data_IF_593510975936
#
_entry.id   IF_593510975936
#
_cell.length_a   1.000
_cell.length_b   1.000
_cell.length_c   1.000
_cell.angle_alpha   90.00
_cell.angle_beta   90.00
_cell.angle_gamma   90.00
#
_symmetry.space_group_name_H-M   'P 1'
#
loop_
_entity.id
_entity.type
_entity.pdbx_description
1 polymer ?
#
# COMPACT_ATOMS: atom_id res chain seq x y z
N UNK A 1 -90.10 26.75 -7.77
CA UNK A 1 -89.45 25.53 -8.22
C UNK A 1 -88.36 25.75 -9.18
N UNK A 2 -87.57 26.74 -9.33
CA UNK A 2 -86.16 26.80 -9.66
C UNK A 2 -85.25 26.09 -8.70
N UNK A 3 -85.42 26.35 -7.39
CA UNK A 3 -84.63 25.56 -6.17
C UNK A 3 -84.76 24.55 -5.79
N UNK A 4 -85.96 23.71 -6.05
CA UNK A 4 -85.84 22.06 -5.99
C UNK A 4 -85.30 21.40 -7.19
N UNK A 5 -85.07 22.04 -8.32
CA UNK A 5 -84.70 21.06 -9.47
C UNK A 5 -82.97 21.69 -9.48
N UNK A 6 -82.62 22.11 -9.28
CA UNK A 6 -81.16 22.64 -8.32
C UNK A 6 -80.39 21.21 -7.52
N UNK A 7 -81.74 21.25 -6.50
CA UNK A 7 -81.25 20.44 -5.60
C UNK A 7 -81.01 18.26 -5.87
N UNK A 8 -82.06 18.24 -6.56
CA UNK A 8 -81.94 17.14 -7.23
C UNK A 8 -81.10 16.51 -8.57
N UNK A 9 -80.45 17.84 -9.09
CA UNK A 9 -79.30 17.86 -9.96
C UNK A 9 -77.79 17.48 -9.29
N UNK A 10 -77.80 18.28 -7.75
CA UNK A 10 -76.33 18.31 -6.72
C UNK A 10 -76.59 16.58 -6.29
N UNK A 11 -77.76 16.09 -5.91
CA UNK A 11 -78.06 14.96 -5.09
C UNK A 11 -77.64 13.61 -6.10
N UNK A 12 -77.74 14.13 -7.25
CA UNK A 12 -77.39 12.55 -7.92
C UNK A 12 -76.18 12.62 -8.55
N UNK A 13 -75.57 14.00 -8.38
CA UNK A 13 -74.08 13.60 -8.34
C UNK A 13 -73.48 13.29 -7.43
N UNK A 14 -73.95 13.32 -6.58
CA UNK A 14 -73.43 12.64 -4.69
C UNK A 14 -73.15 11.47 -4.80
N UNK A 15 -74.43 10.61 -5.48
CA UNK A 15 -74.66 8.93 -5.51
C UNK A 15 -74.21 8.01 -6.34
N UNK A 16 -73.35 8.97 -7.39
CA UNK A 16 -72.58 7.83 -8.27
C UNK A 16 -71.30 8.04 -7.95
N UNK A 17 -70.63 8.19 -6.67
CA UNK A 17 -69.75 7.57 -6.08
C UNK A 17 -69.30 6.38 -7.04
N UNK A 18 -69.07 6.01 -8.47
CA UNK A 18 -67.83 5.37 -8.90
C UNK A 18 -67.02 5.35 -8.24
N UNK A 19 -66.60 4.71 -7.56
CA UNK A 19 -65.02 4.40 -6.73
C UNK A 19 -64.19 3.62 -7.99
N UNK A 20 -63.88 4.90 -8.64
CA UNK A 20 -62.43 5.10 -9.94
C UNK A 20 -61.66 3.76 -9.59
N UNK A 21 -62.00 2.56 -9.13
CA UNK A 21 -60.23 2.12 -9.08
C UNK A 21 -59.41 2.08 -9.93
N UNK A 22 -58.73 2.74 -9.35
CA UNK A 22 -57.60 3.09 -10.34
C UNK A 22 -56.78 2.33 -10.75
N UNK A 23 -56.94 1.71 -12.18
CA UNK A 23 -56.65 -0.31 -12.52
C UNK A 23 -54.90 0.34 -12.98
N UNK A 24 -53.97 -0.56 -12.04
CA UNK A 24 -52.69 -0.45 -11.67
C UNK A 24 -52.34 -0.97 -13.04
N UNK A 25 -51.78 -0.33 -14.02
CA UNK A 25 -51.14 -0.65 -14.89
C UNK A 25 -49.62 -1.20 -15.04
N UNK A 26 -49.51 -2.48 -15.17
CA UNK A 26 -47.71 -2.33 -15.16
C UNK A 26 -47.07 -1.97 -16.97
N UNK A 27 -45.99 -2.08 -16.33
CA UNK A 27 -45.48 -1.35 -17.86
C UNK A 27 -45.54 -3.16 -18.72
N UNK A 28 -45.30 -3.01 -20.22
CA UNK A 28 -44.99 -4.23 -20.96
C UNK A 28 -44.08 -4.58 -20.36
N UNK A 29 -43.67 -6.26 -20.15
CA UNK A 29 -42.90 -7.32 -19.57
C UNK A 29 -42.86 -8.53 -20.75
N UNK A 30 -42.16 -8.36 -21.59
CA UNK A 30 -41.51 -9.65 -22.59
C UNK A 30 -40.48 -10.57 -22.53
N UNK A 31 -40.04 -10.92 -21.30
CA UNK A 31 -38.67 -11.40 -21.29
C UNK A 31 -38.33 -12.57 -21.89
N UNK A 32 -39.16 -12.56 -22.80
CA UNK A 32 -38.57 -13.97 -24.07
C UNK A 32 -38.72 -13.35 -25.28
N UNK A 33 -39.28 -11.85 -25.68
CA UNK A 33 -38.96 -11.51 -26.87
C UNK A 33 -37.88 -11.65 -27.58
N UNK A 34 -37.54 -11.62 -28.86
CA UNK A 34 -36.79 -11.50 -29.86
C UNK A 34 -36.38 -10.67 -30.19
N UNK A 35 -35.68 -9.38 -29.96
CA UNK A 35 -35.17 -8.28 -31.34
C UNK A 35 -34.63 -8.77 -32.69
N UNK A 36 -35.55 -8.41 -33.47
CA UNK A 36 -34.81 -8.58 -34.50
C UNK A 36 -33.42 -7.88 -35.26
N UNK A 37 -32.81 -6.64 -34.53
CA UNK A 37 -32.06 -5.84 -34.24
C UNK A 37 -31.18 -5.76 -32.79
N UNK A 38 -30.60 -7.32 -32.56
CA UNK A 38 -30.04 -6.37 -30.88
C UNK A 38 -29.19 -5.01 -30.66
N UNK A 39 -29.85 -4.13 -29.71
CA UNK A 39 -28.86 -2.89 -29.67
C UNK A 39 -27.40 -2.87 -29.36
N UNK A 40 -26.62 -2.27 -30.50
CA UNK A 40 -25.47 -2.10 -29.83
C UNK A 40 -24.84 -1.94 -28.78
N UNK A 41 -23.95 -2.89 -27.82
CA UNK A 41 -23.60 -2.47 -26.43
C UNK A 41 -23.17 -1.48 -26.17
N UNK A 42 -22.71 0.04 -27.08
CA UNK A 42 -22.49 1.62 -26.67
C UNK A 42 -24.19 2.05 -26.67
N UNK A 43 -24.43 1.72 -27.19
CA UNK A 43 -25.86 2.22 -27.25
C UNK A 43 -26.56 2.16 -25.84
N UNK A 44 -26.37 1.27 -25.33
CA UNK A 44 -26.93 0.66 -23.55
C UNK A 44 -26.33 1.50 -22.66
N UNK A 45 -24.96 2.29 -22.59
CA UNK A 45 -24.19 2.84 -21.79
C UNK A 45 -24.51 4.68 -22.10
N UNK A 46 -24.98 5.04 -21.13
CA UNK A 46 -24.35 6.72 -20.79
C UNK A 46 -23.36 7.24 -21.39
N UNK A 47 -24.14 8.11 -22.40
CA UNK A 47 -22.87 8.86 -22.82
C UNK A 47 -21.69 9.38 -21.69
N UNK A 48 -22.12 9.59 -20.39
CA UNK A 48 -21.22 10.52 -19.55
C UNK A 48 -20.96 9.45 -18.76
N UNK A 49 -21.01 8.49 -18.86
CA UNK A 49 -20.51 6.79 -18.11
C UNK A 49 -19.68 6.93 -17.82
N UNK A 50 -18.23 6.57 -16.86
CA UNK A 50 -17.25 6.64 -16.29
C UNK A 50 -16.02 5.70 -17.50
N UNK A 51 -16.83 4.48 -17.69
CA UNK A 51 -16.83 3.63 -18.43
C UNK A 51 -15.52 4.32 -20.02
N UNK A 52 -16.61 5.79 -20.29
CA UNK A 52 -16.23 6.32 -21.59
C UNK A 52 -15.08 6.54 -21.53
N UNK A 53 -14.55 7.50 -20.54
CA UNK A 53 -13.70 7.97 -19.89
C UNK A 53 -12.61 6.81 -19.73
N UNK A 54 -12.88 5.66 -19.06
CA UNK A 54 -11.50 4.79 -18.48
C UNK A 54 -11.15 4.43 -20.34
N UNK A 55 -12.24 4.08 -21.17
CA UNK A 55 -11.96 3.62 -22.23
C UNK A 55 -11.31 4.62 -23.66
N UNK A 56 -11.65 5.87 -23.35
CA UNK A 56 -10.66 6.94 -23.99
C UNK A 56 -9.33 7.49 -23.89
N UNK A 57 -9.26 7.83 -22.42
CA UNK A 57 -7.75 7.84 -21.93
C UNK A 57 -6.85 6.39 -22.12
N UNK A 58 -7.30 5.26 -22.13
CA UNK A 58 -6.15 4.01 -22.35
C UNK A 58 -6.16 4.34 -23.94
N UNK A 59 -7.06 4.19 -24.93
CA UNK A 59 -7.06 4.43 -25.71
C UNK A 59 -6.19 5.20 -26.50
N UNK A 60 -5.63 6.36 -25.84
CA UNK A 60 -4.60 7.29 -26.17
C UNK A 60 -3.08 7.02 -25.59
N UNK A 61 -2.81 6.51 -24.68
CA UNK A 61 -1.68 6.10 -24.08
C UNK A 61 -0.98 5.08 -25.19
N UNK A 62 0.64 5.45 -24.84
CA UNK A 62 1.60 5.16 -25.76
C UNK A 62 2.17 4.09 -24.18
N UNK A 63 1.52 2.75 -25.12
CA UNK A 63 2.08 1.68 -24.44
C UNK A 63 3.36 0.75 -25.20
N UNK A 64 4.00 1.03 -26.26
CA UNK A 64 4.90 0.24 -26.73
C UNK A 64 5.79 -0.34 -25.83
N UNK A 65 6.17 0.14 -24.90
CA UNK A 65 7.32 -0.49 -23.77
C UNK A 65 5.89 -2.29 -23.37
N UNK A 66 5.04 -1.77 -22.88
CA UNK A 66 5.00 -2.80 -22.54
C UNK A 66 4.11 -3.81 -23.54
N UNK A 67 4.51 -3.25 -24.60
CA UNK A 67 4.27 -4.42 -25.74
C UNK A 67 5.17 -4.72 -26.24
N UNK A 68 6.50 -4.59 -26.19
CA UNK A 68 7.74 -5.28 -25.98
C UNK A 68 7.99 -6.67 -25.02
N UNK A 69 6.81 -6.46 -24.21
CA UNK A 69 7.00 -7.79 -23.02
C UNK A 69 6.60 -9.39 -23.63
N UNK A 70 5.70 -9.01 -25.12
CA UNK A 70 5.11 -9.58 -25.95
C UNK A 70 6.15 -10.25 -26.98
N UNK A 71 6.17 -11.55 -26.80
CA UNK A 71 7.31 -12.27 -27.59
C UNK A 71 6.25 -12.58 -29.10
N UNK A 72 6.71 -12.92 -30.15
CA UNK A 72 6.45 -13.43 -31.22
C UNK A 72 5.93 -15.14 -31.29
N UNK A 73 4.88 -15.60 -31.98
CA UNK A 73 4.59 -16.82 -31.89
C UNK A 73 3.95 -17.41 -30.83
N UNK A 74 3.53 -18.85 -30.52
CA UNK A 74 2.40 -19.12 -29.78
C UNK A 74 1.04 -18.98 -30.25
N UNK A 75 0.01 -19.69 -29.11
CA UNK A 75 -1.20 -18.86 -28.98
C UNK A 75 -2.06 -17.35 -29.06
N UNK A 76 -2.31 -16.92 -30.31
CA UNK A 76 -2.92 -15.37 -29.58
C UNK A 76 -3.11 -15.30 -28.50
N UNK A 77 -2.59 -13.69 -28.47
CA UNK A 77 -3.06 -12.77 -27.12
C UNK A 77 -3.82 -11.73 -26.96
N UNK A 78 -4.40 -12.06 -26.00
CA UNK A 78 -5.71 -9.86 -25.89
C UNK A 78 -4.82 -9.44 -25.95
N UNK A 79 -4.85 -8.33 -26.51
CA UNK A 79 -4.44 -6.76 -26.78
C UNK A 79 -4.51 -6.19 -25.26
N UNK A 80 -2.93 -5.61 -24.86
CA UNK A 80 -2.53 -4.87 -23.72
C UNK A 80 -3.48 -3.68 -23.12
N UNK A 81 -4.21 -2.95 -23.92
CA UNK A 81 -4.93 -2.12 -24.07
C UNK A 81 -6.38 -2.64 -23.24
N UNK A 82 -6.81 -3.52 -23.97
CA UNK A 82 -8.21 -4.10 -23.53
C UNK A 82 -8.04 -4.85 -21.91
N UNK A 83 -6.70 -5.52 -21.98
CA UNK A 83 -7.06 -5.94 -20.80
C UNK A 83 -6.61 -4.80 -19.41
N UNK A 84 -6.10 -3.90 -19.60
CA UNK A 84 -5.29 -2.71 -19.01
C UNK A 84 -7.11 -1.79 -18.87
N UNK A 85 -7.83 -1.69 -19.36
CA UNK A 85 -9.38 -1.33 -19.73
C UNK A 85 -9.64 -2.02 -18.36
N UNK A 86 -9.61 -3.83 -18.40
CA UNK A 86 -10.50 -4.12 -17.79
C UNK A 86 -10.34 -3.83 -16.33
N UNK A 87 -8.77 -3.92 -16.06
CA UNK A 87 -8.25 -4.12 -14.87
C UNK A 87 -8.76 -2.50 -14.38
N UNK A 88 -8.94 -1.31 -14.56
CA UNK A 88 -8.62 -0.04 -14.15
C UNK A 88 -9.77 -0.38 -14.02
N UNK A 89 -11.14 -0.32 -14.68
CA UNK A 89 -12.82 -0.90 -14.61
C UNK A 89 -12.81 -1.29 -13.50
N UNK A 90 -12.23 -2.57 -13.40
CA UNK A 90 -12.66 -3.33 -11.99
C UNK A 90 -12.26 -1.99 -10.91
N UNK A 91 -11.17 -1.80 -10.93
CA UNK A 91 -10.57 -0.94 -9.03
C UNK A 91 -11.77 0.52 -9.50
N UNK A 92 -11.75 0.73 -10.88
CA UNK A 92 -12.69 1.78 -10.47
C UNK A 92 -14.47 1.59 -9.85
N UNK A 93 -14.26 0.32 -10.22
CA UNK A 93 -16.49 -0.60 -9.78
C UNK A 93 -15.53 -1.57 -8.67
N UNK A 94 -15.02 -1.16 -7.75
CA UNK A 94 -14.06 -2.18 -6.66
C UNK A 94 -14.51 -3.36 -7.07
N UNK A 95 -13.92 -4.00 -7.86
CA UNK A 95 -13.96 -5.42 -8.28
C UNK A 95 -12.41 -5.61 -8.51
N UNK A 96 -11.89 -5.97 -7.06
CA UNK A 96 -9.96 -6.35 -7.42
C UNK A 96 -9.69 -7.63 -8.02
N UNK A 97 -10.86 -8.76 -7.14
CA UNK A 97 -10.96 -10.37 -7.88
C UNK A 97 -10.67 -10.77 -9.61
N UNK A 98 -9.63 -11.56 -9.95
CA UNK A 98 -9.27 -11.91 -10.88
C UNK A 98 -10.47 -12.25 -11.50
N UNK A 99 -11.03 -13.19 -10.75
CA UNK A 99 -11.90 -14.47 -10.79
C UNK A 99 -13.59 -13.31 -10.74
N UNK A 100 -13.78 -12.05 -9.61
CA UNK A 100 -14.84 -11.43 -11.07
C UNK A 100 -14.84 -10.60 -11.36
N UNK A 101 -13.72 -10.07 -12.21
CA UNK A 101 -13.51 -10.02 -12.89
C UNK A 101 -14.09 -10.23 -14.18
N UNK A 102 -13.15 -11.97 -14.60
CA UNK A 102 -14.03 -13.06 -15.33
C UNK A 102 -15.74 -12.88 -15.11
N UNK A 103 -15.91 -13.10 -14.08
CA UNK A 103 -17.70 -13.21 -13.83
C UNK A 103 -18.17 -12.22 -14.66
N UNK A 104 -17.64 -10.78 -14.45
CA UNK A 104 -17.91 -9.64 -14.84
C UNK A 104 -17.81 -9.30 -16.29
N UNK A 105 -17.26 -10.18 -16.87
CA UNK A 105 -17.07 -9.89 -18.39
C UNK A 105 -17.81 -10.47 -19.29
N UNK A 106 -18.73 -11.17 -18.49
CA UNK A 106 -19.38 -12.30 -18.68
C UNK A 106 -21.17 -11.63 -18.57
N UNK A 107 -21.48 -11.07 -17.40
CA UNK A 107 -22.07 -10.65 -17.08
C UNK A 107 -22.87 -9.33 -17.24
N UNK A 108 -21.62 -8.16 -16.73
CA UNK A 108 -21.79 -7.08 -16.71
C UNK A 108 -21.38 -6.37 -17.98
N UNK A 109 -22.29 -5.29 -18.74
CA UNK A 109 -22.24 -4.67 -20.48
C UNK A 109 -21.34 -4.20 -20.11
N UNK A 110 -20.38 -3.28 -19.24
CA UNK A 110 -19.54 -2.61 -19.13
C UNK A 110 -18.70 -2.90 -20.00
N UNK A 111 -18.09 -4.24 -18.75
CA UNK A 111 -16.73 -5.22 -18.87
C UNK A 111 -17.31 -5.80 -20.40
N UNK A 112 -17.97 -5.92 -20.82
CA UNK A 112 -18.64 -6.54 -22.50
C UNK A 112 -17.76 -5.41 -23.06
N UNK A 113 -18.38 -4.59 -23.38
CA UNK A 113 -17.91 -3.37 -23.74
C UNK A 113 -16.83 -3.20 -24.16
N UNK A 114 -16.17 -3.30 -22.82
CA UNK A 114 -13.94 -2.90 -22.63
C UNK A 114 -13.74 -3.89 -23.24
N UNK A 115 -14.03 -4.98 -23.55
CA UNK A 115 -13.78 -6.16 -23.89
C UNK A 115 -13.69 -6.77 -25.49
N UNK A 116 -14.33 -5.85 -25.88
CA UNK A 116 -15.28 -6.17 -26.87
C UNK A 116 -15.93 -7.69 -26.99
N UNK A 117 -16.53 -8.13 -26.52
CA UNK A 117 -17.04 -9.15 -26.21
C UNK A 117 -15.87 -10.46 -25.76
N UNK A 118 -14.73 -10.06 -25.48
CA UNK A 118 -13.67 -11.17 -25.30
C UNK A 118 -13.87 -11.51 -24.01
N UNK A 119 -13.29 -13.15 -23.86
CA UNK A 119 -13.52 -13.21 -22.04
C UNK A 119 -12.19 -13.86 -21.43
N UNK A 120 -11.20 -12.93 -21.23
CA UNK A 120 -9.81 -13.63 -20.49
C UNK A 120 -10.28 -14.18 -19.32
N UNK A 121 -9.75 -15.07 -19.10
CA UNK A 121 -9.74 -15.75 -18.01
C UNK A 121 -8.96 -15.39 -16.90
N UNK A 122 -9.44 -15.89 -15.17
CA UNK A 122 -8.99 -14.86 -14.10
C UNK A 122 -7.51 -15.37 -14.12
N UNK A 123 -6.55 -16.34 -14.84
CA UNK A 123 -5.32 -16.21 -14.93
C UNK A 123 -4.84 -15.47 -15.53
N UNK A 124 -5.49 -15.54 -17.03
CA UNK A 124 -4.27 -14.52 -17.96
C UNK A 124 -4.80 -12.72 -17.06
N UNK A 125 -6.20 -12.16 -16.59
CA UNK A 125 -6.19 -11.54 -15.95
C UNK A 125 -5.12 -11.06 -14.65
N UNK A 126 -5.14 -12.33 -14.24
CA UNK A 126 -3.57 -12.12 -12.88
C UNK A 126 -2.20 -12.19 -12.88
N UNK A 127 -1.88 -12.76 -14.35
CA UNK A 127 -0.58 -12.95 -15.21
C UNK A 127 -0.22 -11.58 -15.79
N UNK A 128 -1.20 -10.89 -16.54
CA UNK A 128 -1.19 -9.93 -16.73
C UNK A 128 -0.62 -8.19 -15.43
N UNK A 129 -1.59 -8.57 -14.83
CA UNK A 129 -1.26 -7.46 -13.68
C UNK A 129 -0.14 -7.84 -12.89
N UNK A 130 -0.13 -8.80 -12.32
CA UNK A 130 1.28 -9.24 -11.95
C UNK A 130 3.06 -9.71 -12.23
N UNK A 131 2.26 -9.52 -13.95
CA UNK A 131 3.72 -9.98 -14.11
C UNK A 131 4.58 -9.17 -15.26
N UNK A 132 2.88 -8.32 -16.19
CA UNK A 132 3.64 -7.71 -17.60
C UNK A 132 3.48 -6.51 -17.30
N UNK A 133 2.31 -6.31 -15.79
CA UNK A 133 2.26 -4.64 -15.93
C UNK A 133 3.24 -4.40 -14.98
N UNK A 134 4.30 -5.04 -14.39
CA UNK A 134 5.43 -5.03 -13.36
C UNK A 134 6.35 -4.04 -13.93
N UNK A 135 6.83 -2.92 -13.87
CA UNK A 135 7.97 -1.94 -13.86
C UNK A 135 7.28 -1.33 -14.91
N UNK A 136 5.71 -1.19 -15.65
CA UNK A 136 5.27 -0.72 -17.17
C UNK A 136 4.47 0.16 -15.98
N UNK A 137 3.83 -0.36 -15.01
CA UNK A 137 2.57 0.48 -14.90
C UNK A 137 2.92 2.06 -14.37
N UNK A 138 4.28 2.19 -14.05
CA UNK A 138 4.29 3.51 -13.30
C UNK A 138 4.72 4.50 -14.26
N UNK A 139 5.18 3.89 -15.53
CA UNK A 139 5.33 5.30 -16.66
C UNK A 139 3.51 5.49 -17.26
N UNK A 140 2.71 4.54 -17.10
CA UNK A 140 1.34 4.64 -17.15
C UNK A 140 0.53 5.64 -16.65
N UNK A 141 0.96 5.19 -15.68
CA UNK A 141 0.17 6.06 -14.26
C UNK A 141 0.65 7.64 -14.40
N UNK A 142 2.25 7.98 -15.01
CA UNK A 142 2.91 9.18 -15.02
C UNK A 142 2.09 9.79 -16.67
N UNK A 143 1.90 9.25 -17.61
CA UNK A 143 1.20 9.73 -18.81
C UNK A 143 -0.27 10.47 -18.24
N UNK A 144 -1.04 9.34 -17.43
CA UNK A 144 -2.27 10.01 -16.96
C UNK A 144 -2.40 11.37 -16.16
N UNK A 145 -1.29 11.29 -15.47
CA UNK A 145 -0.83 12.36 -14.04
C UNK A 145 -0.54 13.50 -15.40
N UNK A 146 0.23 13.52 -16.26
CA UNK A 146 0.63 14.76 -17.24
C UNK A 146 -0.37 14.78 -18.19
N UNK A 147 -1.11 14.40 -18.54
CA UNK A 147 -2.71 14.28 -18.74
C UNK A 147 -3.83 15.24 -18.37
N UNK A 148 -3.61 15.16 -17.12
CA UNK A 148 -4.55 15.97 -16.14
C UNK A 148 -3.81 17.39 -16.11
N UNK A 149 -2.17 17.64 -15.92
CA UNK A 149 -1.86 18.30 -16.07
C UNK A 149 -1.91 19.56 -16.98
N UNK A 150 -2.32 18.52 -18.35
CA UNK A 150 -2.25 19.40 -19.50
C UNK A 150 -3.87 20.08 -19.67
N UNK A 151 -4.63 18.96 -18.63
CA UNK A 151 -6.18 19.33 -18.79
C UNK A 151 -6.08 20.92 -17.69
N UNK A 152 -5.13 21.01 -17.40
CA UNK A 152 -5.62 21.96 -15.87
C UNK A 152 -5.89 21.91 -14.89
N UNK A 153 -6.30 20.61 -14.47
CA UNK A 153 -6.85 19.72 -13.38
C UNK A 153 -6.25 19.26 -12.37
N UNK A 154 -4.88 19.24 -12.15
CA UNK A 154 -3.77 19.37 -11.41
C UNK A 154 -2.27 20.39 -11.92
N UNK A 155 -1.87 20.52 -10.87
CA UNK A 155 -0.23 21.11 -10.46
C UNK A 155 0.37 20.62 -9.83
N UNK A 156 1.58 20.44 -10.47
CA UNK A 156 2.91 19.74 -9.81
C UNK A 156 3.68 20.29 -9.34
N UNK A 157 3.34 21.91 -9.09
CA UNK A 157 3.40 22.90 -8.13
C UNK A 157 3.69 22.65 -6.59
N UNK A 158 2.74 22.60 -6.21
CA UNK A 158 2.26 22.26 -5.00
C UNK A 158 1.76 21.05 -4.44
N UNK A 159 2.15 20.10 -3.69
CA UNK A 159 2.34 19.15 -3.63
C UNK A 159 1.38 18.74 -1.75
N UNK A 160 0.74 17.90 -1.80
CA UNK A 160 0.12 17.63 0.08
C UNK A 160 0.89 16.14 -0.09
N UNK A 161 1.63 16.30 0.99
CA UNK A 161 2.36 14.73 1.04
C UNK A 161 1.88 13.82 2.32
N UNK A 162 0.80 12.98 2.24
CA UNK A 162 1.03 12.03 3.89
C UNK A 162 0.99 10.52 3.53
N UNK A 163 0.76 9.71 4.19
CA UNK A 163 1.26 8.28 4.52
C UNK A 163 0.25 7.50 5.19
N UNK A 164 -0.14 5.98 4.89
CA UNK A 164 -1.63 5.52 5.12
C UNK A 164 -1.28 3.91 5.23
N UNK A 165 -1.15 3.07 6.40
CA UNK A 165 -1.07 1.90 6.33
C UNK A 165 -1.86 0.76 5.37
N UNK A 166 -1.59 -0.20 4.65
CA UNK A 166 -2.55 -0.90 4.44
C UNK A 166 -1.77 -2.31 4.52
N UNK A 167 -3.00 -3.21 5.27
CA UNK A 167 -2.29 -4.62 5.00
C UNK A 167 -2.14 -5.34 4.07
N UNK A 168 -0.83 -6.22 4.32
CA UNK A 168 -0.63 -7.17 2.72
C UNK A 168 -1.25 -8.46 2.98
N UNK A 169 -1.21 -9.05 1.79
CA UNK A 169 -1.51 -10.58 1.80
C UNK A 169 -0.31 -11.24 2.18
N UNK A 170 -0.61 -11.16 3.85
CA UNK A 170 0.52 -12.27 4.76
C UNK A 170 -0.19 -13.07 5.97
N UNK A 171 0.25 -13.61 6.46
CA UNK A 171 -0.31 -14.57 7.30
C UNK A 171 0.04 -13.41 8.56
N UNK A 172 -0.89 -13.24 9.70
CA UNK A 172 -0.70 -12.71 10.90
C UNK A 172 0.13 -13.08 11.63
N UNK A 173 0.29 -14.85 11.76
CA UNK A 173 1.17 -15.48 13.18
C UNK A 173 2.31 -16.13 12.38
N UNK A 174 2.69 -15.41 11.44
CA UNK A 174 3.94 -15.84 10.78
C UNK A 174 4.68 -14.92 10.64
N UNK A 175 5.45 -14.93 11.42
CA UNK A 175 6.44 -13.38 11.69
C UNK A 175 7.82 -13.71 12.33
N UNK A 176 8.62 -13.04 11.75
CA UNK A 176 9.94 -13.05 12.54
C UNK A 176 10.37 -11.75 13.09
N UNK A 177 11.01 -11.65 14.15
CA UNK A 177 11.37 -10.46 15.13
C UNK A 177 12.81 -10.41 14.74
N UNK A 178 13.24 -9.09 14.90
CA UNK A 178 14.95 -9.06 14.88
C UNK A 178 15.72 -8.55 16.45
N UNK A 179 14.68 -8.57 17.53
CA UNK A 179 15.07 -8.63 18.64
C UNK A 179 15.20 -9.84 19.30
N UNK A 180 14.35 -11.08 18.51
CA UNK A 180 14.17 -12.52 18.66
C UNK A 180 15.38 -12.95 18.52
N UNK A 181 16.16 -12.65 16.74
CA UNK A 181 16.71 -13.17 16.43
C UNK A 181 18.12 -13.09 17.03
N UNK A 182 18.61 -11.88 17.49
CA UNK A 182 19.65 -11.29 18.82
C UNK A 182 19.53 -12.03 19.67
N UNK A 183 18.16 -12.49 20.23
CA UNK A 183 18.06 -13.32 21.79
C UNK A 183 18.65 -14.57 21.95
N UNK A 184 17.95 -15.26 20.24
CA UNK A 184 18.16 -16.47 20.38
C UNK A 184 20.02 -17.00 20.10
N UNK A 185 20.62 -15.88 19.18
CA UNK A 185 21.99 -15.91 18.75
C UNK A 185 22.96 -15.85 20.18
N UNK A 186 22.23 -14.83 21.02
CA UNK A 186 22.77 -14.35 22.71
C UNK A 186 22.91 -15.65 23.36
N UNK A 187 21.50 -16.25 23.93
CA UNK A 187 21.49 -17.25 24.25
C UNK A 187 22.43 -18.92 23.89
N UNK A 188 22.78 -18.83 22.44
CA UNK A 188 23.47 -19.71 21.99
C UNK A 188 24.73 -19.86 22.57
N UNK A 189 24.68 -18.41 22.02
CA UNK A 189 26.84 -17.40 22.68
C UNK A 189 26.97 -18.26 24.01
N UNK A 190 25.89 -17.92 25.10
CA UNK A 190 26.29 -18.11 26.40
C UNK A 190 26.20 -19.55 26.56
N UNK A 191 25.23 -19.93 26.43
CA UNK A 191 25.42 -21.92 26.19
C UNK A 191 26.86 -22.31 25.80
N UNK A 192 27.07 -21.91 24.83
CA UNK A 192 28.45 -22.34 24.26
C UNK A 192 29.38 -22.31 25.08
N UNK A 193 29.89 -21.10 25.76
CA UNK A 193 30.74 -20.46 26.83
C UNK A 193 30.61 -21.24 27.98
N UNK A 194 29.42 -21.58 28.21
CA UNK A 194 29.06 -22.92 29.02
C UNK A 194 29.66 -23.88 29.58
N UNK A 195 29.35 -24.73 28.14
CA UNK A 195 29.40 -25.99 27.81
C UNK A 195 31.42 -25.51 27.57
N UNK A 196 31.80 -24.84 26.67
CA UNK A 196 33.37 -24.58 27.46
C UNK A 196 33.98 -24.99 28.72
N UNK A 197 33.68 -23.52 29.67
CA UNK A 197 34.18 -23.31 30.69
C UNK A 197 33.96 -24.71 31.45
N UNK A 198 33.06 -25.74 31.38
CA UNK A 198 32.86 -26.92 32.22
C UNK A 198 34.22 -27.99 31.18
N UNK A 199 34.35 -27.57 29.91
CA UNK A 199 34.67 -28.81 29.75
C UNK A 199 36.61 -28.60 29.93
N UNK A 200 36.91 -26.88 29.98
CA UNK A 200 38.27 -26.57 30.85
C UNK A 200 38.03 -27.40 31.71
N UNK A 201 37.48 -27.44 33.40
CA UNK A 201 37.05 -27.63 34.31
C UNK A 201 38.02 -29.08 34.44
N UNK A 202 36.88 -29.53 33.52
CA UNK A 202 37.07 -31.43 33.51
C UNK A 202 38.38 -31.60 33.05
N UNK A 203 39.34 -31.07 31.99
CA UNK A 203 40.15 -31.60 31.54
C UNK A 203 41.35 -30.46 31.23
N UNK A 204 41.82 -29.80 32.68
CA UNK A 204 42.37 -28.89 32.41
C UNK A 204 43.94 -29.16 31.84
N UNK A 205 44.45 -30.31 31.82
CA UNK A 205 46.01 -30.75 31.64
C UNK A 205 45.67 -30.91 30.08
N UNK A 206 45.13 -30.96 29.00
CA UNK A 206 44.46 -31.29 28.03
C UNK A 206 44.19 -29.78 27.34
N UNK A 207 43.47 -28.56 27.73
CA UNK A 207 43.29 -27.56 26.79
C UNK A 207 44.24 -26.18 27.92
N UNK A 208 45.68 -26.48 28.15
CA UNK A 208 46.36 -25.27 28.90
C UNK A 208 46.73 -24.78 27.60
N UNK A 209 46.29 -25.21 26.29
CA UNK A 209 47.51 -24.41 24.96
C UNK A 209 45.90 -23.85 23.89
N UNK A 210 44.93 -24.40 24.81
CA UNK A 210 43.82 -23.31 23.87
C UNK A 210 43.80 -21.85 23.84
N UNK A 211 44.11 -21.05 22.68
CA UNK A 211 43.49 -19.70 22.76
C UNK A 211 42.40 -19.16 23.30
N UNK A 212 41.94 -18.22 24.11
CA UNK A 212 41.16 -18.01 24.47
C UNK A 212 39.73 -17.53 23.36
N UNK A 213 38.64 -18.28 23.00
CA UNK A 213 37.75 -17.99 22.42
C UNK A 213 37.08 -17.57 22.92
N UNK A 214 37.02 -16.22 21.70
CA UNK A 214 35.64 -14.46 21.98
C UNK A 214 34.45 -15.50 21.83
N UNK A 215 33.67 -15.32 21.93
CA UNK A 215 32.07 -16.15 21.89
C UNK A 215 31.41 -15.07 22.00
N UNK A 216 31.69 -13.90 22.15
CA UNK A 216 30.86 -12.39 21.74
C UNK A 216 30.35 -12.44 20.00
N UNK A 217 31.06 -13.16 19.07
CA UNK A 217 30.74 -13.44 17.69
C UNK A 217 31.27 -14.97 17.45
N UNK A 218 29.76 -15.40 17.15
CA UNK A 218 29.38 -16.88 17.23
C UNK A 218 29.21 -17.17 15.77
N UNK A 219 29.42 -18.41 14.89
CA UNK A 219 29.12 -18.64 13.49
C UNK A 219 28.53 -20.15 13.61
N UNK A 220 28.00 -20.96 12.74
CA UNK A 220 27.84 -22.20 12.24
C UNK A 220 29.38 -23.28 12.40
N UNK A 221 30.22 -22.48 11.35
CA UNK A 221 31.44 -23.11 11.42
C UNK A 221 32.17 -23.16 13.26
N UNK A 222 32.21 -21.70 13.56
CA UNK A 222 32.83 -21.76 15.00
C UNK A 222 32.48 -22.66 15.92
N UNK A 223 30.92 -22.63 16.08
CA UNK A 223 30.06 -23.74 16.83
C UNK A 223 30.63 -24.67 16.74
N UNK A 224 30.53 -25.44 15.27
CA UNK A 224 30.62 -27.00 15.30
C UNK A 224 32.16 -27.37 15.57
N UNK A 225 33.02 -26.59 15.12
CA UNK A 225 34.46 -26.53 15.43
C UNK A 225 34.64 -26.59 17.19
N UNK A 226 33.96 -25.72 17.70
CA UNK A 226 33.99 -25.61 19.37
C UNK A 226 33.47 -26.88 19.84
N UNK A 227 32.33 -27.73 19.29
CA UNK A 227 31.04 -28.76 19.83
C UNK A 227 32.33 -30.00 19.48
N UNK A 228 32.87 -30.25 18.36
CA UNK A 228 33.58 -30.62 17.84
C UNK A 228 34.93 -31.29 18.87
N UNK A 229 35.69 -30.39 19.67
CA UNK A 229 36.65 -30.31 20.31
C UNK A 229 36.43 -30.87 21.87
N UNK A 230 34.90 -29.79 22.13
CA UNK A 230 34.48 -30.25 23.84
C UNK A 230 34.16 -31.90 23.41
N UNK A 231 33.29 -32.52 22.44
CA UNK A 231 33.43 -33.84 22.45
C UNK A 231 34.55 -34.59 22.59
N UNK A 232 35.21 -34.15 21.37
CA UNK A 232 37.12 -34.73 21.68
C UNK A 232 37.41 -35.03 23.00
N UNK A 233 37.33 -33.81 23.48
CA UNK A 233 38.38 -33.44 24.79
C UNK A 233 36.98 -33.91 25.95
N UNK A 234 36.14 -34.58 26.17
CA UNK A 234 35.16 -35.14 27.10
C UNK A 234 34.83 -36.48 26.89
N UNK A 235 35.16 -37.24 25.63
CA UNK A 235 35.39 -38.55 25.09
C UNK A 235 35.54 -39.69 26.26
N UNK A 236 36.76 -39.40 27.13
CA UNK A 236 36.94 -40.86 27.99
C UNK A 236 36.84 -40.18 29.36
N UNK A 237 35.70 -39.06 29.94
CA UNK A 237 35.85 -37.98 30.85
C UNK A 237 34.19 -38.86 31.43
N UNK A 238 34.20 -38.82 32.90
CA UNK A 238 32.82 -38.95 33.22
C UNK A 238 31.85 -37.61 33.42
N UNK A 239 31.21 -37.57 32.13
CA UNK A 239 30.12 -36.04 31.91
C UNK A 239 29.04 -36.72 32.26
N UNK A 240 28.38 -35.67 33.22
CA UNK A 240 26.74 -35.90 33.95
C UNK A 240 25.92 -35.99 32.18
N UNK A 241 24.94 -37.03 32.46
CA UNK A 241 24.14 -37.30 31.57
C UNK A 241 23.71 -35.83 30.90
N UNK A 242 23.22 -34.66 31.28
CA UNK A 242 22.57 -33.60 31.54
C UNK A 242 23.29 -33.06 30.10
N UNK A 243 24.77 -32.53 30.69
CA UNK A 243 25.78 -32.02 29.82
C UNK A 243 25.86 -33.25 28.43
N UNK A 244 25.91 -34.38 28.63
CA UNK A 244 25.84 -35.39 27.18
C UNK A 244 24.57 -35.15 26.32
N UNK A 245 23.55 -34.85 26.98
CA UNK A 245 22.28 -34.42 25.78
C UNK A 245 22.69 -32.79 26.33
N UNK A 246 22.88 -32.07 26.12
CA UNK A 246 22.67 -30.99 25.74
C UNK A 246 23.98 -30.03 25.00
N UNK A 247 25.32 -31.36 24.75
CA UNK A 247 26.22 -31.26 23.64
C UNK A 247 25.30 -32.01 22.50
N UNK A 248 24.94 -32.79 22.76
CA UNK A 248 23.96 -33.86 21.55
C UNK A 248 23.23 -32.71 20.64
N UNK A 249 22.72 -32.37 21.80
CA UNK A 249 21.27 -31.05 20.95
C UNK A 249 22.41 -29.75 20.57
N UNK A 250 23.13 -29.23 21.03
CA UNK A 250 23.91 -28.52 20.20
C UNK A 250 24.79 -29.07 19.18
N UNK A 251 25.18 -29.58 19.07
CA UNK A 251 25.85 -30.73 17.94
C UNK A 251 24.47 -30.75 16.55
N UNK A 252 23.52 -30.85 16.81
CA UNK A 252 22.42 -31.83 15.67
C UNK A 252 21.89 -30.26 15.31
N UNK A 253 21.64 -29.31 16.30
CA UNK A 253 20.49 -28.18 16.05
C UNK A 253 21.11 -26.52 16.60
N UNK A 254 22.46 -26.17 16.80
CA UNK A 254 22.91 -24.96 16.96
C UNK A 254 23.23 -24.13 15.48
N UNK A 255 24.26 -25.32 14.67
CA UNK A 255 25.19 -24.67 13.42
C UNK A 255 23.55 -24.35 12.62
N UNK A 256 22.75 -25.32 12.87
CA UNK A 256 21.29 -24.97 11.65
C UNK A 256 20.60 -23.95 11.72
N UNK A 257 20.26 -23.84 13.15
CA UNK A 257 19.90 -22.46 13.44
C UNK A 257 20.65 -21.61 13.39
N UNK A 258 21.99 -21.24 13.70
CA UNK A 258 22.88 -20.15 13.82
C UNK A 258 22.46 -18.86 11.67
N UNK A 259 22.69 -20.68 10.55
CA UNK A 259 22.75 -19.78 9.42
C UNK A 259 21.37 -19.65 9.13
N UNK A 260 19.94 -20.34 9.85
CA UNK A 260 18.48 -19.77 9.69
C UNK A 260 18.39 -18.90 10.51
N UNK A 261 19.49 -18.02 11.08
CA UNK A 261 19.40 -16.74 11.78
C UNK A 261 20.08 -16.00 10.86
N UNK A 262 21.15 -16.10 10.49
CA UNK A 262 22.04 -15.41 9.43
C UNK A 262 21.24 -15.12 8.15
N UNK A 263 20.31 -15.72 7.58
CA UNK A 263 19.05 -15.88 5.97
C UNK A 263 18.05 -14.95 6.46
N UNK A 264 17.55 -14.97 8.45
CA UNK A 264 16.41 -14.25 8.46
C UNK A 264 16.96 -12.86 9.10
N UNK A 265 18.19 -12.88 9.09
CA UNK A 265 18.84 -11.39 9.46
C UNK A 265 19.01 -10.19 7.77
N UNK A 266 19.64 -10.94 7.14
CA UNK A 266 19.78 -10.74 5.55
C UNK A 266 18.28 -10.52 5.09
N UNK A 267 17.34 -11.41 5.08
CA UNK A 267 16.10 -10.81 4.88
C UNK A 267 15.28 -9.56 5.51
N UNK A 268 15.39 -9.02 7.26
CA UNK A 268 15.50 -8.20 7.68
C UNK A 268 15.74 -6.89 7.31
N UNK A 269 16.92 -7.00 7.17
CA UNK A 269 17.64 -5.42 7.02
C UNK A 269 17.83 -4.71 7.84
N UNK A 270 17.33 -3.89 7.74
CA UNK A 270 17.46 -2.67 8.31
C UNK A 270 15.92 -2.44 9.63
N UNK A 271 14.71 -3.45 9.11
CA UNK A 271 13.33 -3.54 9.89
C UNK A 271 13.70 -4.28 10.90
N UNK A 272 12.69 -4.08 11.76
CA UNK A 272 12.42 -4.75 12.61
C UNK A 272 11.89 -6.06 13.29
N UNK A 273 10.94 -6.19 11.93
CA UNK A 273 10.04 -7.43 11.31
C UNK A 273 10.04 -7.73 9.99
N UNK A 274 9.51 -9.11 9.74
CA UNK A 274 8.92 -9.41 8.74
C UNK A 274 7.81 -10.56 9.04
N UNK A 275 7.13 -10.93 8.17
CA UNK A 275 6.20 -11.77 7.36
C UNK A 275 7.10 -12.98 6.79
N UNK A 276 6.96 -14.30 7.43
CA UNK A 276 7.59 -15.45 6.39
C UNK A 276 6.43 -15.74 5.53
N UNK A 277 5.66 -14.71 5.02
CA UNK A 277 4.72 -15.41 3.77
C UNK A 277 4.47 -14.58 2.79
N UNK A 278 5.14 -13.00 3.29
CA UNK A 278 5.60 -11.55 2.83
C UNK A 278 6.93 -10.96 3.28
N UNK A 279 7.82 -11.51 2.40
CA UNK A 279 9.50 -10.86 3.47
C UNK A 279 9.27 -9.67 3.36
N UNK A 280 8.95 -8.76 2.45
CA UNK A 280 8.89 -7.59 2.15
C UNK A 280 7.63 -6.69 3.07
N UNK A 281 6.89 -7.59 3.79
CA UNK A 281 5.61 -6.72 4.51
C UNK A 281 6.16 -6.67 5.94
N UNK A 282 6.20 -5.61 6.59
CA UNK A 282 6.88 -4.94 8.15
C UNK A 282 5.38 -5.14 8.88
N UNK A 283 5.53 -5.36 10.30
CA UNK A 283 4.76 -5.49 10.73
C UNK A 283 4.37 -4.26 11.65
N UNK A 284 3.18 -3.66 11.78
CA UNK A 284 2.73 -1.82 11.64
C UNK A 284 1.99 -2.23 12.67
N UNK A 285 1.70 -1.22 13.51
CA UNK A 285 0.29 -0.51 14.04
C UNK A 285 -0.66 -0.05 13.06
N UNK A 286 -2.00 -0.63 12.91
CA UNK A 286 -2.71 -0.02 12.11
C UNK A 286 -3.29 1.38 12.58
N UNK A 287 -4.07 2.41 11.59
CA UNK A 287 -4.39 3.69 12.48
C UNK A 287 -6.08 3.09 12.79
N UNK A 288 -6.46 1.66 11.78
CA UNK A 288 -8.14 1.43 12.50
C UNK A 288 -8.09 0.59 13.29
N UNK A 289 -7.51 0.60 14.53
CA UNK A 289 -7.82 -0.35 15.29
C UNK A 289 -8.70 -0.09 16.00
N UNK A 290 -9.75 -0.27 16.09
CA UNK A 290 -10.41 0.34 16.91
C UNK A 290 -10.73 -0.64 18.38
N UNK A 291 -10.02 -1.37 18.35
CA UNK A 291 -9.77 -2.42 19.93
C UNK A 291 -8.90 -1.82 20.79
N UNK A 292 -8.28 -0.65 20.11
CA UNK A 292 -6.51 0.23 20.17
C UNK A 292 -5.93 -1.07 21.32
N UNK A 293 -6.01 -2.54 21.16
CA UNK A 293 -5.27 -3.35 21.79
C UNK A 293 -3.88 -3.37 21.05
N UNK A 294 -3.39 -2.62 20.35
CA UNK A 294 -1.74 -2.17 19.81
C UNK A 294 -1.53 -3.37 18.91
N UNK A 295 -2.66 -3.94 18.32
CA UNK A 295 -2.22 -5.33 17.38
C UNK A 295 -1.47 -4.95 16.33
N UNK A 296 -0.29 -5.45 15.76
CA UNK A 296 0.85 -5.23 14.86
C UNK A 296 0.06 -6.14 13.47
N UNK A 297 -0.06 -5.80 12.13
CA UNK A 297 -0.46 -6.61 11.34
C UNK A 297 0.89 -6.26 10.53
N UNK A 298 0.63 -7.37 9.10
CA UNK A 298 1.72 -7.04 8.18
C UNK A 298 1.15 -6.26 7.75
N UNK A 299 2.07 -5.53 7.26
CA UNK A 299 1.72 -4.04 5.97
C UNK A 299 2.39 -3.42 5.16
N UNK A 300 2.23 -2.61 4.44
CA UNK A 300 2.85 -1.89 3.95
C UNK A 300 2.66 0.05 3.99
N UNK A 301 3.56 0.93 4.56
CA UNK A 301 3.61 2.26 4.72
C UNK A 301 3.33 2.79 3.20
N UNK A 302 1.87 3.36 2.60
CA UNK A 302 1.82 3.88 0.83
C UNK A 302 1.75 5.51 1.23
N UNK A 303 2.72 5.85 0.76
CA UNK A 303 2.96 7.49 0.61
C UNK A 303 2.02 8.09 -1.23
N UNK A 304 1.42 9.08 -0.76
CA UNK A 304 1.12 9.69 -1.74
C UNK A 304 0.94 10.91 -1.81
N UNK A 305 1.38 12.15 -2.80
CA UNK A 305 1.20 13.20 -2.89
C UNK A 305 0.08 13.82 -4.18
N UNK A 306 -0.61 14.41 -3.34
CA UNK A 306 -2.28 15.46 -4.21
C UNK A 306 -2.09 16.66 -4.66
N UNK A 307 -2.74 16.76 -5.43
CA UNK A 307 -2.83 17.97 -5.75
C UNK A 307 -4.83 18.43 -6.15
N UNK A 308 -5.39 19.22 -5.43
CA UNK A 308 -6.93 18.83 -6.04
C UNK A 308 -7.47 17.58 -5.56
N UNK A 309 -7.19 16.79 -4.33
CA UNK A 309 -7.88 15.04 -4.41
C UNK A 309 -7.31 14.22 -5.45
N UNK A 310 -6.39 15.00 -6.30
CA UNK A 310 -6.28 13.76 -7.70
C UNK A 310 -4.93 13.38 -6.48
N UNK A 311 -4.57 11.66 -7.46
CA UNK A 311 -2.96 11.45 -6.73
C UNK A 311 -1.98 11.99 -7.74
N UNK A 312 -0.90 12.87 -7.26
CA UNK A 312 -0.12 13.03 -8.49
C UNK A 312 1.09 11.90 -8.60
N UNK A 313 1.26 11.00 -7.06
CA UNK A 313 2.82 10.43 -7.18
C UNK A 313 2.29 9.44 -5.98
N UNK A 314 2.92 8.31 -6.28
CA UNK A 314 2.50 7.60 -5.23
C UNK A 314 4.15 6.29 -4.65
N UNK A 315 4.01 6.19 -3.39
CA UNK A 315 5.17 5.02 -2.94
C UNK A 315 4.98 4.25 -1.66
N UNK A 316 5.97 3.10 -1.90
CA UNK A 316 5.35 1.81 -1.02
C UNK A 316 7.17 1.80 -0.30
N UNK A 317 6.68 1.71 1.15
CA UNK A 317 7.64 1.48 2.15
C UNK A 317 7.00 0.16 3.12
N UNK A 318 8.46 -0.43 3.31
CA UNK A 318 8.30 -1.46 4.55
C UNK A 318 8.63 -0.41 5.66
N UNK A 319 9.00 0.61 5.80
CA UNK A 319 9.50 1.63 7.15
C UNK A 319 7.93 2.05 7.89
N UNK A 320 7.82 1.76 9.12
CA UNK A 320 6.27 2.09 9.83
C UNK A 320 6.48 3.56 9.91
N UNK A 321 7.34 4.19 9.86
CA UNK A 321 7.10 5.61 10.39
C UNK A 321 7.35 6.63 8.82
N UNK A 322 6.74 7.61 8.73
CA UNK A 322 6.62 8.53 7.71
C UNK A 322 8.48 9.49 7.64
N UNK A 323 8.70 9.31 8.58
CA UNK A 323 10.08 10.35 8.32
C UNK A 323 11.14 9.93 7.32
N UNK A 324 11.17 8.50 7.36
CA UNK A 324 12.21 7.86 6.42
C UNK A 324 12.02 8.13 5.13
N UNK A 325 10.24 8.32 4.61
CA UNK A 325 9.77 8.24 3.42
C UNK A 325 10.23 8.91 2.57
N UNK A 326 10.23 10.04 2.92
CA UNK A 326 10.14 11.41 1.88
C UNK A 326 11.21 11.49 1.09
N UNK A 327 12.30 11.08 1.35
CA UNK A 327 13.27 11.10 0.67
C UNK A 327 13.39 10.40 -0.62
N UNK A 328 13.08 8.57 -0.94
CA UNK A 328 12.69 7.83 -1.39
C UNK A 328 11.37 8.44 -2.64
N UNK A 329 10.26 9.08 -1.44
CA UNK A 329 8.85 9.01 -1.81
C UNK A 329 9.94 10.76 -3.28
N UNK A 330 9.96 11.55 -2.63
CA UNK A 330 10.69 12.58 -3.68
C UNK A 330 11.75 12.76 -4.73
N UNK A 331 12.45 11.27 -4.64
CA UNK A 331 13.30 10.97 -5.99
C UNK A 331 12.33 10.12 -6.71
N UNK A 332 11.28 9.21 -6.72
CA UNK A 332 10.19 8.89 -7.33
C UNK A 332 9.22 9.95 -7.87
N UNK A 333 9.48 10.91 -7.27
CA UNK A 333 8.35 12.11 -7.64
C UNK A 333 9.33 12.37 -8.98
N UNK A 334 10.38 13.05 -8.96
CA UNK A 334 11.51 13.55 -9.62
C UNK A 334 11.69 12.65 -10.78
N UNK A 335 12.25 11.17 -10.61
CA UNK A 335 12.13 10.13 -12.05
C UNK A 335 11.06 10.36 -12.89
N UNK A 336 9.57 10.65 -11.97
CA UNK A 336 8.79 10.56 -12.91
C UNK A 336 8.47 11.69 -14.13
N UNK A 337 8.69 13.31 -12.73
CA UNK A 337 8.54 13.76 -13.82
C UNK A 337 9.71 15.06 -14.16
N UNK A 338 10.81 14.62 -14.18
CA UNK A 338 11.69 14.76 -14.54
C UNK A 338 11.84 17.10 -13.57
N UNK A 339 10.92 16.74 -12.67
CA UNK A 339 10.79 18.31 -11.88
C UNK A 339 10.64 17.40 -10.57
N UNK A 340 10.65 18.71 -9.25
CA UNK A 340 10.70 18.57 -8.23
C UNK A 340 9.12 19.36 -7.81
N UNK A 341 8.13 19.21 -6.84
CA UNK A 341 7.63 20.47 -6.62
C UNK A 341 8.24 21.81 -5.90
N UNK A 342 7.94 23.10 -6.06
CA UNK A 342 7.94 23.88 -6.15
C UNK A 342 7.52 24.55 -3.98
N UNK A 343 6.15 23.86 -3.72
CA UNK A 343 6.34 23.82 -2.54
C UNK A 343 5.71 22.42 -1.90
N UNK A 344 5.96 21.81 -0.64
CA UNK A 344 5.68 20.67 -0.26
C UNK A 344 5.16 21.05 0.64
N UNK A 345 3.65 20.42 1.13
CA UNK A 345 2.67 20.55 2.40
C UNK A 345 3.12 19.31 3.30
N UNK A 346 3.35 18.97 4.16
CA UNK A 346 3.14 17.56 4.88
C UNK A 346 2.81 18.23 6.47
N UNK A 347 2.40 16.58 7.03
CA UNK A 347 2.26 16.62 8.83
C UNK A 347 3.15 16.32 9.74
N UNK A 348 3.27 16.90 10.70
CA UNK A 348 4.23 16.90 11.83
C UNK A 348 5.07 15.27 11.42
N UNK A 349 4.82 14.05 11.14
CA UNK A 349 5.30 12.75 10.71
C UNK A 349 6.85 13.57 10.26
N UNK A 350 6.42 14.07 8.88
CA UNK A 350 7.84 14.35 8.03
C UNK A 350 8.84 15.62 8.42
N UNK A 351 8.40 16.40 9.63
CA UNK A 351 9.22 17.38 10.24
C UNK A 351 10.34 17.33 11.04
N UNK A 352 10.69 16.17 10.54
CA UNK A 352 12.57 16.12 10.64
C UNK A 352 13.47 17.28 9.97
N UNK A 353 14.96 16.86 10.74
CA UNK A 353 16.06 17.60 10.58
C UNK A 353 16.42 17.19 8.96
N UNK A 354 16.67 16.40 8.90
CA UNK A 354 17.01 15.79 7.54
C UNK A 354 15.68 16.12 6.41
N UNK A 355 14.70 15.76 6.62
CA UNK A 355 13.44 16.59 5.94
C UNK A 355 13.75 17.41 5.74
N UNK A 356 13.99 18.32 6.70
CA UNK A 356 13.95 20.19 6.34
C UNK A 356 15.34 20.03 5.53
N UNK A 357 16.40 19.39 5.93
CA UNK A 357 17.63 19.78 4.91
C UNK A 357 17.30 19.30 3.59
N UNK A 358 16.66 18.35 3.21
CA UNK A 358 16.54 17.62 1.85
C UNK A 358 15.17 18.59 1.11
N UNK A 359 14.80 19.22 1.61
CA UNK A 359 14.34 19.95 1.47
C UNK A 359 14.28 20.99 0.58
N UNK A 360 15.32 21.73 1.66
CA UNK A 360 16.13 22.67 1.23
C UNK A 360 17.20 22.41 0.05
N UNK A 361 17.72 21.45 -0.14
CA UNK A 361 18.72 21.19 -1.32
C UNK A 361 18.20 21.26 -2.28
N UNK A 362 16.77 20.59 -2.10
CA UNK A 362 16.14 20.34 -3.65
C UNK A 362 15.29 21.92 -3.74
N UNK A 363 15.68 22.94 -3.46
CA UNK A 363 15.15 24.32 -3.55
C UNK A 363 13.33 23.79 -2.88
N UNK A 364 12.65 23.15 -2.87
CA UNK A 364 11.18 22.95 -2.42
C UNK A 364 10.94 23.87 -0.91
N UNK A 365 10.07 24.55 -0.74
CA UNK A 365 9.39 24.88 0.05
C UNK A 365 9.02 24.30 1.34
N UNK A 366 9.16 24.29 2.42
CA UNK A 366 8.86 23.11 3.08
C UNK A 366 7.69 23.73 3.90
N UNK A 367 6.26 24.02 3.60
CA UNK A 367 5.21 23.76 4.87
C UNK A 367 5.00 22.67 5.34
N UNK A 368 5.68 22.36 6.26
CA UNK A 368 5.60 20.99 7.07
C UNK A 368 5.58 21.35 8.38
N UNK A 369 4.79 21.02 9.25
CA UNK A 369 4.86 20.93 10.57
C UNK A 369 6.14 20.09 11.48
N UNK A 370 6.56 20.37 12.54
CA UNK A 370 6.85 19.96 13.51
C UNK A 370 6.08 19.14 14.53
N UNK A 371 7.02 18.52 15.46
CA UNK A 371 6.18 17.54 16.63
C UNK A 371 5.42 18.90 17.59
N UNK A 372 6.15 19.71 17.65
CA UNK A 372 6.00 20.78 18.90
C UNK A 372 5.01 21.77 17.71
N UNK A 373 4.71 22.13 17.16
CA UNK A 373 3.98 23.28 16.20
C UNK A 373 2.71 24.22 16.59
N UNK A 374 2.04 22.87 17.25
CA UNK A 374 0.48 23.25 17.85
C UNK A 374 0.52 23.86 19.48
N UNK A 375 1.64 23.40 20.07
CA UNK A 375 1.79 23.71 21.46
C UNK A 375 2.66 25.06 21.38
N UNK A 376 3.93 25.44 20.42
CA UNK A 376 4.28 26.80 20.15
C UNK A 376 2.99 27.79 19.45
N UNK A 377 2.24 27.37 18.79
CA UNK A 377 1.36 27.98 18.11
C UNK A 377 0.31 28.50 19.19
N UNK A 378 -0.17 27.74 20.31
CA UNK A 378 -0.96 28.02 21.34
C UNK A 378 -0.04 29.15 22.48
N UNK A 379 1.02 29.06 22.50
CA UNK A 379 2.02 29.55 23.81
C UNK A 379 2.57 30.88 23.25
N UNK A 380 2.81 31.04 21.69
CA UNK A 380 3.51 32.27 21.04
C UNK A 380 5.30 31.77 21.39
N UNK A 381 5.36 30.86 21.69
CA UNK A 381 6.76 30.60 22.16
C UNK A 381 7.09 29.13 21.90
N UNK A 382 8.38 29.13 20.69
CA UNK A 382 8.89 28.20 20.42
C UNK A 382 9.58 27.35 21.42
N UNK A 383 9.38 25.94 21.18
CA UNK A 383 9.80 24.62 21.57
C UNK A 383 11.12 25.18 21.55
N UNK A 384 12.10 25.15 22.35
CA UNK A 384 13.80 25.23 22.18
C UNK A 384 14.13 23.84 22.22
N UNK A 385 15.53 23.55 21.79
CA UNK A 385 16.10 22.05 21.85
C UNK A 385 17.22 22.29 22.37
N UNK A 386 17.26 22.42 23.50
CA UNK A 386 19.04 22.70 23.83
C UNK A 386 19.80 22.31 23.39
N UNK A 387 19.74 20.84 23.27
CA UNK A 387 21.17 20.20 22.74
C UNK A 387 21.08 20.36 21.04
N UNK A 388 20.28 20.81 20.54
CA UNK A 388 19.95 20.63 18.81
C UNK A 388 20.12 22.23 18.65
N UNK A 389 20.91 23.07 18.48
CA UNK A 389 20.33 24.61 17.68
C UNK A 389 20.21 24.66 16.50
N UNK A 390 20.50 23.90 15.77
CA UNK A 390 20.38 23.99 14.11
C UNK A 390 18.43 23.49 14.02
N UNK A 391 18.47 22.22 14.72
CA UNK A 391 16.84 22.32 14.58
C UNK A 391 16.22 23.51 15.09
N UNK A 392 16.48 23.70 16.13
CA UNK A 392 15.93 25.12 16.87
C UNK A 392 15.77 26.18 15.36
N UNK A 393 16.66 26.52 14.93
CA UNK A 393 16.88 27.87 13.70
C UNK A 393 15.94 27.18 12.82
N UNK A 394 15.75 25.89 12.29
CA UNK A 394 14.83 25.26 11.25
C UNK A 394 13.39 24.86 11.87
N UNK A 395 13.00 25.25 13.00
CA UNK A 395 11.63 25.02 13.69
C UNK A 395 11.58 26.75 13.96
N UNK A 396 12.39 27.38 14.18
CA UNK A 396 11.57 28.61 14.03
C UNK A 396 11.07 29.03 12.29
N UNK A 397 12.63 29.35 11.50
CA UNK A 397 12.03 29.54 9.95
C UNK A 397 10.72 28.64 9.78
N UNK A 398 10.56 27.33 10.09
CA UNK A 398 9.25 26.21 9.47
C UNK A 398 7.83 27.32 10.46
N UNK A 399 7.87 27.51 11.71
CA UNK A 399 6.89 28.36 12.40
C UNK A 399 6.73 29.50 11.72
N UNK A 400 7.84 30.51 11.39
CA UNK A 400 7.22 31.71 10.70
C UNK A 400 6.46 31.72 9.11
N UNK A 401 7.29 30.18 8.10
CA UNK A 401 6.54 30.19 7.31
C UNK A 401 5.32 29.55 7.45
N UNK A 402 5.11 28.99 8.47
CA UNK A 402 3.75 27.83 8.37
C UNK A 402 2.55 28.95 8.67
N UNK A 403 3.13 30.29 9.43
CA UNK A 403 1.80 31.37 10.35
C UNK A 403 1.82 32.47 9.02
N UNK A 404 2.59 32.84 8.14
CA UNK A 404 2.40 33.30 6.38
C UNK A 404 0.93 32.92 6.40
N UNK A 405 0.38 34.20 6.03
CA UNK A 405 -1.35 33.88 5.17
C UNK A 405 -1.51 32.73 4.16
N UNK A 406 -0.50 32.59 3.17
CA UNK A 406 -0.15 31.40 2.60
C UNK A 406 0.09 29.86 3.43
N UNK A 407 0.99 29.85 4.01
CA UNK A 407 1.29 28.54 4.72
C UNK A 407 -0.05 28.36 5.92
N UNK A 408 -1.04 29.42 6.31
CA UNK A 408 -2.21 29.04 7.24
C UNK A 408 -3.35 28.29 5.96
N UNK A 409 -3.62 28.97 5.01
CA UNK A 409 -4.13 28.56 3.74
C UNK A 409 -4.00 27.36 3.46
N UNK A 410 -2.52 26.78 3.10
CA UNK A 410 -2.36 25.59 2.56
C UNK A 410 -2.39 24.49 3.87
N UNK A 411 -1.91 24.45 5.12
CA UNK A 411 -2.03 24.20 6.10
C UNK A 411 -3.67 23.42 6.20
N UNK A 412 -4.39 24.37 6.09
CA UNK A 412 -6.15 23.92 6.35
C UNK A 412 -6.12 23.42 4.84
N UNK A 413 -5.70 23.45 4.15
CA UNK A 413 -6.10 22.75 2.52
C UNK A 413 -5.25 21.20 2.66
N UNK A 414 -4.34 20.94 3.02
CA UNK A 414 -3.90 19.22 3.19
C UNK A 414 -5.18 18.65 3.91
N UNK A 415 -5.97 18.68 4.97
CA UNK A 415 -7.05 17.98 5.60
C UNK A 415 -7.92 17.33 4.29
N UNK A 416 -8.04 19.06 3.53
CA UNK A 416 -8.79 18.70 2.08
C UNK A 416 -8.49 18.04 0.94
N UNK A 417 -7.14 17.90 1.15
CA UNK A 417 -7.41 17.67 -0.14
C UNK A 417 -6.33 16.20 0.05
N UNK A 418 -6.19 15.65 1.21
CA UNK A 418 -5.62 14.06 1.28
C UNK A 418 -6.26 12.94 2.03
N UNK A 419 -7.08 13.91 3.26
CA UNK A 419 -7.97 13.08 3.50
C UNK A 419 -8.93 12.28 2.57
N UNK A 420 -9.96 13.37 2.34
CA UNK A 420 -10.39 12.50 1.30
C UNK A 420 -10.50 11.33 0.33
N UNK A 421 -9.26 11.71 -0.61
CA UNK A 421 -8.29 10.32 -1.29
C UNK A 421 -7.90 9.12 -0.04
N UNK A 422 -7.66 9.38 1.28
CA UNK A 422 -7.67 8.11 1.95
C UNK A 422 -8.83 7.21 2.24
N UNK A 423 -9.91 8.56 2.80
CA UNK A 423 -11.25 7.83 2.63
C UNK A 423 -11.72 7.09 2.08
N UNK A 424 -12.11 8.27 0.22
CA UNK A 424 -11.81 7.19 -0.61
C UNK A 424 -11.68 5.71 -0.81
N UNK A 425 -9.94 5.83 -0.83
CA UNK A 425 -9.44 4.19 -0.91
C UNK A 425 -10.00 3.24 0.16
N UNK A 426 -9.82 3.77 1.18
CA UNK A 426 -10.19 2.54 2.15
C UNK A 426 -11.72 2.82 2.51
N UNK A 427 -12.18 3.60 2.61
CA UNK A 427 -13.75 3.31 3.42
C UNK A 427 -14.43 2.78 1.87
N UNK A 428 -14.91 3.97 0.85
CA UNK A 428 -15.97 4.05 -0.36
C UNK A 428 -15.38 2.68 -1.36
N UNK A 429 -13.96 2.48 -1.56
CA UNK A 429 -13.54 1.40 -2.20
C UNK A 429 -13.08 0.30 -1.53
N UNK A 430 -13.15 -0.42 -0.27
CA UNK A 430 -12.71 -0.77 0.40
C UNK A 430 -11.92 -1.36 0.57
N UNK A 431 -10.79 -0.76 0.18
CA UNK A 431 -9.60 -1.24 0.09
C UNK A 431 -8.50 -1.11 1.06
N UNK A 432 -8.95 -2.54 2.15
CA UNK A 432 -8.24 -2.12 3.22
C UNK A 432 -6.41 -3.86 3.32
N UNK A 433 -6.48 -4.41 2.33
CA UNK A 433 -5.60 -4.74 2.34
C UNK A 433 -5.29 -5.30 0.63
N UNK A 434 -3.92 -5.95 0.73
CA UNK A 434 -3.51 -6.20 -0.65
C UNK A 434 -3.89 -7.27 -0.99
N UNK A 435 -4.02 -7.80 -2.92
CA UNK A 435 -3.99 -9.21 -2.73
C UNK A 435 -3.13 -9.81 -3.75
N UNK A 436 -1.89 -8.99 -3.68
CA UNK A 436 -0.89 -9.51 -4.59
C UNK A 436 0.17 -9.73 -3.40
N UNK A 437 1.51 -9.94 -3.31
CA UNK A 437 2.28 -10.26 -2.33
C UNK A 437 3.53 -9.83 -3.19
N UNK A 438 4.50 -8.76 -1.89
CA UNK A 438 6.31 -8.73 -2.69
C UNK A 438 5.88 -6.85 -3.22
N UNK A 439 6.72 -5.92 -2.82
CA UNK A 439 6.54 -4.84 -3.08
C UNK A 439 6.50 -4.34 -4.28
N UNK A 440 6.90 -5.00 -5.40
CA UNK A 440 6.88 -4.75 -7.06
C UNK A 440 5.63 -5.04 -7.58
N UNK A 441 4.84 -6.08 -6.81
CA UNK A 441 3.33 -6.50 -7.12
C UNK A 441 2.37 -5.45 -6.73
N UNK A 442 2.81 -5.07 -5.46
CA UNK A 442 1.90 -4.39 -4.61
C UNK A 442 1.63 -2.71 -5.53
N UNK A 443 3.06 -2.40 -5.51
CA UNK A 443 3.07 -1.25 -6.61
C UNK A 443 2.13 -1.19 -7.98
N UNK A 444 2.49 -2.36 -8.07
CA UNK A 444 0.76 -2.53 -9.24
C UNK A 444 -0.04 -2.10 -9.14
N UNK A 445 -0.94 -2.76 -7.74
CA UNK A 445 -2.17 -2.67 -7.63
C UNK A 445 -2.57 -1.30 -7.36
N UNK A 446 -1.51 -0.71 -6.14
CA UNK A 446 -1.42 0.94 -6.04
C UNK A 446 -1.52 1.73 -7.71
N UNK A 447 -1.07 1.76 -7.83
CA UNK A 447 -1.14 2.12 -9.71
C UNK A 447 -2.40 2.37 -10.10
N UNK A 448 -3.09 0.76 -10.57
CA UNK A 448 -4.31 0.94 -11.41
C UNK A 448 -5.36 1.57 -10.17
N UNK A 449 -5.17 1.38 -8.65
CA UNK A 449 -6.17 1.93 -7.72
C UNK A 449 -5.96 3.67 -8.05
N UNK A 450 -4.70 3.88 -8.21
CA UNK A 450 -4.44 5.41 -8.01
C UNK A 450 -5.05 6.09 -9.72
N UNK A 451 -4.88 5.55 -10.18
CA UNK A 451 -5.27 5.55 -12.01
C UNK A 451 -6.64 5.46 -11.61
N UNK A 452 -7.74 4.78 -11.19
CA UNK A 452 -9.04 4.27 -10.89
C UNK A 452 -9.56 5.54 -10.27
N UNK A 453 -8.68 6.25 -8.87
CA UNK A 453 -9.40 7.31 -8.51
C UNK A 453 -9.45 8.52 -9.06
N UNK A 454 -8.06 8.51 -9.96
CA UNK A 454 -8.23 9.72 -10.82
C UNK A 454 -9.17 9.75 -12.16
N UNK A 455 -9.28 8.58 -12.84
CA UNK A 455 -9.64 8.72 -13.55
C UNK A 455 -11.82 8.93 -13.11
N UNK A 456 -12.31 8.02 -12.16
CA UNK A 456 -13.23 8.50 -11.33
C UNK A 456 -13.39 9.68 -11.09
N UNK A 457 -12.71 10.52 -10.45
CA UNK A 457 -12.62 12.04 -10.06
C UNK A 457 -12.63 13.08 -11.20
N UNK A 458 -11.67 12.34 -12.43
CA UNK A 458 -11.83 13.52 -14.03
C UNK A 458 -13.08 12.96 -14.71
N UNK A 459 -14.15 12.03 -14.61
CA UNK A 459 -15.54 12.15 -14.60
C UNK A 459 -16.68 12.63 -14.41
N UNK A 460 -16.20 13.02 -12.77
CA UNK A 460 -17.09 13.53 -12.02
C UNK A 460 -16.93 15.37 -12.55
N UNK A 461 -15.98 15.66 -12.87
CA UNK A 461 -15.67 16.66 -13.32
C UNK A 461 -15.85 17.43 -15.00
N UNK A 462 -15.49 16.18 -15.78
CA UNK A 462 -16.38 16.58 -17.01
C UNK A 462 -18.12 16.37 -17.19
#
# INVERSE_FOLDING_TARGET
KRKALAFLIVANYIICGVSMKTKIVFKDYHPKENLLFPPNLSELIEEKHPVRIVSGIIDGLDIKSLMKTYKPGGTSCYHPKMLLKVLIYGYLSNIYSSRKMEQALKENIHFMWLSAMSRPDHNTINRFRSERLKGEIKAIFTQIVLLLEQEGLVSLETTFVDGTKIEANANRYTFVWGRSIKKHKARIAEQLEALWNYAEKVAQDELQNTESLDFKEIDSEKVTQTIDKINEVLKDKKVSSKIRQKLNYAKKNWADNLEKYKKQQEILEARNSYSKTDTEATFMRMKEDHMRNGQLKPAYNLQISTNRQFILHYSIHSNPTDTKTLESHLKGFEESYHKVPKELVADAGYGSEENYNLLKSKKIKPYVKYNYFRKDQKSGQITTSPNNPRLAKIREKAFRLLNTRKGIKLRKQRSHDVEPVFAELKHNKNFKRFLLRGKNKVEVEIAILAIAHNLKKMAKAA
#
